data_IF_793522335704
#
_entry.id   IF_793522335704
#
_cell.length_a   1.000
_cell.length_b   1.000
_cell.length_c   1.000
_cell.angle_alpha   90.00
_cell.angle_beta   90.00
_cell.angle_gamma   90.00
#
_symmetry.space_group_name_H-M   'P 1'
#
loop_
_entity.id
_entity.type
_entity.pdbx_description
1 polymer ?
#
# COMPACT_ATOMS: atom_id res chain seq x y z
N UNK A 1 25.56 -4.31 -15.37
CA UNK A 1 25.11 -3.79 -16.42
C UNK A 1 23.68 -3.78 -16.90
N UNK A 2 23.23 -2.55 -15.90
CA UNK A 2 21.96 -2.52 -16.30
C UNK A 2 21.00 -1.31 -15.78
N UNK A 3 21.75 -0.21 -15.84
CA UNK A 3 21.78 1.10 -14.50
C UNK A 3 20.70 2.16 -16.22
N UNK A 4 20.98 2.19 -17.53
CA UNK A 4 20.40 2.63 -18.13
C UNK A 4 18.71 2.43 -18.51
N UNK A 5 18.07 1.71 -18.10
CA UNK A 5 16.82 1.43 -18.51
C UNK A 5 15.93 1.85 -17.32
N UNK A 6 16.70 2.08 -15.89
CA UNK A 6 15.83 2.55 -14.47
C UNK A 6 15.50 3.86 -15.03
N UNK A 7 16.64 5.17 -14.64
CA UNK A 7 17.03 6.06 -14.84
C UNK A 7 16.11 6.82 -15.87
N UNK A 8 15.87 6.13 -16.80
CA UNK A 8 14.90 6.12 -17.86
C UNK A 8 13.45 6.56 -17.37
N UNK A 9 13.21 5.09 -16.41
CA UNK A 9 11.93 4.92 -16.10
C UNK A 9 11.25 5.71 -15.03
N UNK A 10 12.66 6.23 -13.95
CA UNK A 10 12.31 6.84 -13.17
C UNK A 10 11.49 8.11 -13.25
N UNK A 11 12.32 8.74 -14.41
CA UNK A 11 11.45 10.15 -14.89
C UNK A 11 10.28 10.29 -15.37
N UNK A 12 9.59 9.26 -15.53
CA UNK A 12 7.93 8.81 -16.12
C UNK A 12 7.29 8.70 -14.84
N UNK A 13 7.65 8.81 -13.50
CA UNK A 13 6.88 8.50 -12.48
C UNK A 13 6.85 9.16 -10.90
N UNK A 14 6.85 9.87 -11.37
CA UNK A 14 6.67 11.15 -10.19
C UNK A 14 5.76 11.86 -10.26
N UNK A 15 5.08 11.00 -8.81
CA UNK A 15 3.89 11.66 -8.37
C UNK A 15 3.73 12.50 -7.48
N UNK A 16 3.44 13.58 -7.56
CA UNK A 16 3.26 14.16 -6.34
C UNK A 16 1.78 14.53 -5.90
N UNK A 17 2.02 14.07 -4.39
CA UNK A 17 0.69 13.79 -3.74
C UNK A 17 0.44 15.63 -3.56
N UNK A 18 -0.71 15.56 -2.91
CA UNK A 18 -1.41 16.95 -2.88
C UNK A 18 -1.67 17.03 -1.23
N UNK A 19 -1.63 18.35 -0.77
CA UNK A 19 -1.15 19.06 0.55
C UNK A 19 -2.40 17.78 1.78
N UNK A 20 -3.91 18.22 0.69
CA UNK A 20 -5.07 18.17 1.33
C UNK A 20 -4.98 16.28 1.14
N UNK A 21 -4.89 15.45 0.60
CA UNK A 21 -4.80 14.03 0.76
C UNK A 21 -4.06 13.64 2.18
N UNK A 22 -2.22 14.54 2.16
CA UNK A 22 -1.73 14.11 2.96
C UNK A 22 -2.52 14.52 4.46
N UNK A 23 -3.26 15.77 4.38
CA UNK A 23 -4.03 16.02 5.80
C UNK A 23 -5.00 14.99 6.33
N UNK A 24 -5.75 15.37 5.18
CA UNK A 24 -6.81 14.15 5.61
C UNK A 24 -6.25 12.61 6.20
N UNK A 25 -5.63 11.87 5.54
CA UNK A 25 -5.08 11.15 5.86
C UNK A 25 -4.51 10.89 7.54
N UNK A 26 -3.60 11.86 7.72
CA UNK A 26 -2.56 12.46 8.91
C UNK A 26 -3.76 12.25 10.07
N UNK A 27 -4.65 13.14 9.80
CA UNK A 27 -5.75 13.82 10.92
C UNK A 27 -6.52 12.27 11.40
N UNK A 28 -6.16 11.49 10.85
CA UNK A 28 -6.68 10.06 11.25
C UNK A 28 -5.88 9.56 12.65
N UNK A 29 -4.90 10.01 12.77
CA UNK A 29 -3.95 8.92 13.77
C UNK A 29 -3.26 10.49 14.75
N UNK A 30 -4.21 11.26 14.97
CA UNK A 30 -4.06 12.22 15.86
C UNK A 30 -2.86 12.02 17.55
N UNK A 31 -2.75 10.97 17.83
CA UNK A 31 -1.51 10.34 18.42
C UNK A 31 -0.67 9.73 18.16
N UNK A 32 -0.26 9.69 17.17
CA UNK A 32 0.92 8.54 16.03
C UNK A 32 2.15 9.72 16.50
N UNK A 33 1.76 10.77 16.50
CA UNK A 33 3.42 11.38 15.66
C UNK A 33 3.27 12.52 17.16
N UNK A 34 2.93 12.15 18.01
CA UNK A 34 3.78 12.96 19.33
C UNK A 34 4.40 12.27 19.59
N UNK A 35 5.84 13.49 20.12
CA UNK A 35 7.10 13.02 20.26
C UNK A 35 8.11 12.18 19.64
N UNK A 36 7.52 12.69 18.07
CA UNK A 36 8.39 10.90 17.06
C UNK A 36 9.09 11.93 16.18
N UNK A 37 10.30 10.98 15.50
CA UNK A 37 11.17 11.68 14.37
C UNK A 37 10.45 11.31 13.31
N UNK A 38 9.77 12.36 12.31
CA UNK A 38 9.59 11.68 11.48
C UNK A 38 9.84 11.67 10.17
N UNK A 39 9.97 10.86 9.10
CA UNK A 39 10.77 10.63 7.80
C UNK A 39 10.13 10.65 6.93
N UNK A 40 9.95 11.48 5.96
CA UNK A 40 9.84 11.79 4.96
C UNK A 40 10.96 11.35 3.61
N UNK A 41 10.81 10.29 3.73
CA UNK A 41 11.86 9.51 2.36
C UNK A 41 11.21 9.43 0.67
N UNK A 42 11.72 9.44 -0.14
CA UNK A 42 11.57 9.28 -1.51
C UNK A 42 10.78 10.62 -2.22
N UNK A 43 11.07 12.00 -1.52
CA UNK A 43 10.66 13.06 -1.39
C UNK A 43 11.94 14.20 -2.46
N UNK A 44 10.69 14.95 -3.23
CA UNK A 44 11.84 16.34 -3.63
C UNK A 44 12.30 17.29 -3.09
N UNK A 45 12.97 17.25 -1.65
CA UNK A 45 12.92 17.97 -0.82
C UNK A 45 12.00 19.32 -0.38
N UNK A 46 12.43 20.74 -0.33
CA UNK A 46 11.20 21.38 -0.08
C UNK A 46 10.03 22.14 -0.85
N UNK A 47 10.21 21.11 -2.38
CA UNK A 47 8.87 21.18 -2.85
C UNK A 47 7.96 19.91 -2.85
N UNK A 48 7.99 19.08 -1.72
CA UNK A 48 7.38 17.64 -1.37
C UNK A 48 6.25 18.74 -0.62
N UNK A 49 4.75 17.70 -0.75
CA UNK A 49 4.14 18.45 -0.07
C UNK A 49 4.18 17.98 1.54
N UNK A 50 5.07 16.29 1.66
CA UNK A 50 5.14 15.74 2.82
C UNK A 50 5.89 17.00 3.11
N UNK A 51 6.95 17.44 3.24
CA UNK A 51 8.04 18.16 3.79
C UNK A 51 7.20 19.23 4.23
N UNK A 52 6.61 20.14 3.40
CA UNK A 52 5.28 21.50 3.61
C UNK A 52 4.67 21.09 4.58
N UNK A 53 3.76 19.90 4.38
CA UNK A 53 2.75 19.48 5.95
C UNK A 53 3.38 19.18 6.84
N UNK A 54 4.24 18.36 7.29
CA UNK A 54 4.89 18.00 8.29
C UNK A 54 5.50 19.36 9.03
N UNK A 55 6.21 20.14 7.91
CA UNK A 55 6.68 21.23 8.47
C UNK A 55 6.00 22.26 9.08
N UNK A 56 5.11 22.31 8.45
CA UNK A 56 3.64 23.31 8.92
C UNK A 56 2.96 23.11 10.16
N UNK A 57 2.77 21.72 10.24
CA UNK A 57 2.16 21.36 10.94
C UNK A 57 2.79 20.75 12.26
N UNK A 58 3.72 20.76 12.32
CA UNK A 58 5.01 20.41 13.53
C UNK A 58 4.73 20.60 14.90
N UNK A 59 4.78 21.55 15.44
CA UNK A 59 4.11 21.97 16.74
C UNK A 59 2.99 21.46 17.10
N UNK A 60 1.75 21.44 16.29
CA UNK A 60 0.50 20.83 16.28
C UNK A 60 0.51 19.24 16.62
N UNK A 61 1.11 18.88 15.75
CA UNK A 61 1.44 17.12 15.79
C UNK A 61 2.61 16.81 16.81
N UNK A 62 3.10 17.68 17.58
CA UNK A 62 4.08 17.80 18.85
C UNK A 62 5.36 16.72 18.33
N UNK A 63 6.02 16.91 17.08
CA UNK A 63 7.04 16.17 16.55
C UNK A 63 8.36 16.86 17.58
N UNK A 64 9.09 15.70 17.45
CA UNK A 64 10.41 15.90 17.70
C UNK A 64 11.47 16.45 17.00
N UNK A 65 11.33 15.81 15.79
CA UNK A 65 12.14 16.67 14.43
C UNK A 65 11.30 15.92 13.05
N UNK A 66 11.89 16.40 12.24
CA UNK A 66 11.23 16.17 10.75
C UNK A 66 12.61 15.91 9.66
N UNK A 67 12.96 15.32 9.08
CA UNK A 67 13.50 14.86 8.25
C UNK A 67 13.42 14.52 6.92
N UNK A 68 13.42 14.85 5.94
CA UNK A 68 13.44 14.57 4.26
C UNK A 68 14.43 14.27 3.70
N UNK A 69 14.67 13.55 2.29
CA UNK A 69 15.64 13.06 1.37
C UNK A 69 15.10 13.29 0.29
N UNK A 70 16.08 14.26 -0.07
CA UNK A 70 15.51 14.45 -1.77
C UNK A 70 16.17 13.72 -2.63
N UNK A 71 15.58 12.79 -3.51
CA UNK A 71 16.32 12.13 -4.23
C UNK A 71 16.42 12.80 -5.81
N UNK A 72 17.79 12.78 -5.78
CA UNK A 72 18.45 12.93 -7.40
C UNK A 72 18.80 11.86 -8.03
N UNK A 73 18.70 10.89 -9.03
CA UNK A 73 19.46 10.27 -10.02
C UNK A 73 20.72 10.18 -10.67
N UNK A 74 20.98 12.10 -10.83
CA UNK A 74 22.08 12.58 -10.87
C UNK A 74 23.23 12.54 -9.83
N UNK A 75 23.00 12.00 -8.57
CA UNK A 75 23.79 12.35 -7.19
C UNK A 75 23.53 13.71 -6.74
N UNK A 76 24.28 13.66 -6.05
CA UNK A 76 24.63 15.39 -5.38
C UNK A 76 22.83 15.37 -4.39
N UNK A 77 22.45 14.84 -4.08
CA UNK A 77 21.38 14.26 -3.39
C UNK A 77 21.69 15.35 -2.08
N UNK A 78 20.80 15.31 -1.28
CA UNK A 78 20.41 16.24 0.16
C UNK A 78 19.46 15.56 0.78
N UNK A 79 19.55 15.65 2.33
CA UNK A 79 18.36 15.71 3.38
C UNK A 79 18.47 16.72 3.92
N UNK A 80 17.06 17.13 4.39
CA UNK A 80 16.28 18.07 5.17
C UNK A 80 16.12 17.80 6.52
N UNK A 81 16.88 18.42 7.93
CA UNK A 81 16.39 18.15 9.11
C UNK A 81 15.91 19.59 9.62
N UNK A 82 14.40 19.37 9.85
CA UNK A 82 14.17 20.67 10.90
C UNK A 82 13.93 20.33 11.96
N UNK A 83 13.93 20.93 13.39
CA UNK A 83 13.58 20.61 15.26
C UNK A 83 12.32 21.15 15.49
N UNK A 84 12.00 22.56 14.95
CA UNK A 84 11.09 23.18 15.05
C UNK A 84 11.39 24.55 15.25
N UNK A 85 12.74 24.86 14.80
CA UNK A 85 13.25 26.17 15.13
C UNK A 85 13.98 26.62 13.59
N UNK A 86 14.79 25.41 13.41
CA UNK A 86 16.30 25.65 12.19
C UNK A 86 15.98 24.47 11.29
N UNK A 87 15.77 24.86 9.47
CA UNK A 87 16.24 23.86 8.52
C UNK A 87 17.52 23.83 8.62
N UNK A 88 18.24 22.38 8.50
CA UNK A 88 19.50 21.80 8.10
C UNK A 88 19.92 21.32 7.01
N UNK A 89 19.92 21.89 5.81
CA UNK A 89 20.34 20.94 4.76
C UNK A 89 21.99 20.61 4.95
N UNK A 90 21.94 19.09 4.47
CA UNK A 90 23.56 18.46 4.51
C UNK A 90 23.16 18.06 2.98
N UNK A 91 24.27 17.76 2.16
CA UNK A 91 24.82 16.52 1.14
C UNK A 91 24.62 15.52 1.55
N UNK A 92 24.19 14.80 0.29
CA UNK A 92 24.42 12.96 0.49
C UNK A 92 25.44 12.84 0.00
N UNK A 93 26.49 11.70 0.11
CA UNK A 93 27.09 11.38 -1.12
C UNK A 93 26.48 10.71 -2.41
N UNK A 94 25.43 10.08 -2.21
CA UNK A 94 24.96 9.17 -2.86
C UNK A 94 23.52 9.98 -3.54
N UNK A 95 22.63 9.29 -4.51
CA UNK A 95 21.72 9.35 -4.89
C UNK A 95 19.95 10.07 -3.68
N UNK A 96 20.41 9.55 -3.25
CA UNK A 96 19.00 9.40 -1.84
C UNK A 96 17.64 8.46 -1.71
N UNK A 97 18.50 7.28 -2.54
CA UNK A 97 17.82 6.22 -2.85
C UNK A 97 17.50 5.86 -1.06
N UNK A 98 15.79 5.36 -1.09
CA UNK A 98 15.97 4.87 -0.02
C UNK A 98 16.36 3.87 0.48
N UNK A 99 16.85 2.72 0.34
CA UNK A 99 17.93 1.88 0.58
C UNK A 99 19.27 1.83 0.51
N UNK A 100 19.86 3.05 0.57
CA UNK A 100 20.81 3.74 -0.01
C UNK A 100 21.68 3.14 1.95
N UNK A 101 23.07 3.20 1.64
CA UNK A 101 23.42 3.43 3.54
C UNK A 101 23.58 4.88 4.26
N UNK A 102 23.19 5.56 3.34
CA UNK A 102 23.47 7.06 4.27
C UNK A 102 21.52 7.08 4.79
N UNK A 103 20.48 6.51 3.62
CA UNK A 103 19.11 6.43 4.31
C UNK A 103 18.79 5.96 4.90
N UNK A 104 19.42 4.26 5.22
CA UNK A 104 19.46 3.56 6.35
C UNK A 104 19.43 4.43 7.70
N UNK A 105 20.65 4.90 7.80
CA UNK A 105 21.21 5.50 8.66
C UNK A 105 20.17 6.96 9.45
N UNK A 106 19.42 7.32 8.27
CA UNK A 106 18.12 8.81 8.86
C UNK A 106 17.46 8.12 9.30
N UNK A 107 17.04 6.52 8.59
CA UNK A 107 15.69 5.54 8.39
C UNK A 107 16.12 4.92 10.19
N UNK A 108 16.77 4.57 10.68
CA UNK A 108 17.25 4.02 11.91
C UNK A 108 17.09 5.14 12.92
N UNK A 109 17.10 6.52 12.76
CA UNK A 109 16.61 7.33 13.29
C UNK A 109 15.21 7.98 13.89
N UNK A 110 14.21 7.01 12.75
CA UNK A 110 13.46 7.93 12.85
C UNK A 110 12.21 7.21 13.37
N UNK A 111 11.17 7.57 13.95
CA UNK A 111 10.17 6.53 14.56
C UNK A 111 9.31 5.87 13.51
N UNK A 112 8.96 7.31 12.50
CA UNK A 112 7.69 6.81 11.80
C UNK A 112 7.96 7.34 9.90
N UNK A 113 7.90 6.48 9.15
CA UNK A 113 7.88 6.86 7.91
C UNK A 113 6.25 7.14 6.88
N UNK A 114 6.69 8.32 6.35
CA UNK A 114 5.35 9.08 5.91
C UNK A 114 5.54 9.51 4.43
N UNK A 115 5.45 8.69 3.34
CA UNK A 115 5.56 9.01 1.77
C UNK A 115 4.81 8.49 0.81
N UNK A 116 4.77 9.24 -0.47
CA UNK A 116 4.58 8.10 -1.45
C UNK A 116 6.38 7.60 -2.19
N UNK A 117 6.55 6.25 -2.14
CA UNK A 117 7.11 5.82 -2.60
C UNK A 117 7.01 5.70 -3.91
N UNK A 118 7.97 5.27 -4.75
CA UNK A 118 7.85 4.93 -6.40
C UNK A 118 6.79 3.61 -6.30
N UNK A 119 5.70 3.40 -7.10
CA UNK A 119 5.09 2.43 -6.87
C UNK A 119 5.63 1.17 -7.57
N UNK A 120 6.61 1.07 -8.23
CA UNK A 120 7.49 0.02 -8.88
C UNK A 120 8.55 -0.69 -8.03
N UNK A 121 8.89 0.19 -6.93
CA UNK A 121 9.31 -0.17 -5.64
C UNK A 121 8.88 -0.59 -4.45
N UNK A 122 7.32 -0.49 -3.86
CA UNK A 122 7.03 -0.15 -3.11
C UNK A 122 6.80 -1.53 -2.67
N UNK A 123 7.08 -2.85 -2.60
CA UNK A 123 7.41 -4.10 -2.01
C UNK A 123 8.66 -4.08 -1.37
N UNK A 124 9.34 -3.64 -2.01
CA UNK A 124 11.08 -3.54 -1.43
C UNK A 124 11.16 -2.44 -0.29
N UNK A 125 10.31 -1.16 -1.10
CA UNK A 125 10.06 -0.35 0.25
C UNK A 125 9.29 -0.27 1.58
N UNK A 126 8.68 -1.13 1.51
CA UNK A 126 7.50 -1.22 2.88
C UNK A 126 8.51 -2.97 3.61
N UNK A 127 8.86 -3.75 2.61
CA UNK A 127 9.91 -4.72 3.44
C UNK A 127 10.51 -4.12 4.42
N UNK A 128 11.60 -3.32 3.52
CA UNK A 128 12.68 -2.37 4.90
C UNK A 128 12.45 -1.70 5.53
N UNK A 129 10.96 -1.42 5.70
CA UNK A 129 10.27 -0.61 6.99
C UNK A 129 10.02 -1.19 7.54
N UNK A 130 9.87 -2.69 7.76
CA UNK A 130 9.14 -3.77 8.72
C UNK A 130 9.85 -4.20 9.09
N UNK A 131 11.21 -4.91 8.14
CA UNK A 131 12.60 -4.58 8.44
C UNK A 131 13.24 -4.34 9.86
N UNK A 132 13.34 -2.88 9.33
CA UNK A 132 13.22 -1.95 10.74
C UNK A 132 12.93 -1.67 11.69
N UNK A 133 11.72 -2.31 11.66
CA UNK A 133 10.71 -1.98 13.16
C UNK A 133 9.84 -0.53 12.86
N UNK A 134 9.92 0.15 11.90
CA UNK A 134 9.68 1.02 11.78
C UNK A 134 7.93 1.20 11.47
N UNK A 135 7.24 2.36 12.04
CA UNK A 135 6.20 2.60 11.92
C UNK A 135 5.94 3.50 10.89
N UNK A 136 4.91 3.34 9.74
CA UNK A 136 4.66 4.19 8.54
C UNK A 136 3.38 4.39 8.10
N UNK A 137 3.07 5.34 7.33
CA UNK A 137 2.12 5.90 6.91
C UNK A 137 2.35 6.22 5.24
N UNK A 138 1.99 5.11 4.12
CA UNK A 138 2.90 5.33 2.72
C UNK A 138 1.34 5.15 1.76
N UNK A 139 1.85 5.53 0.41
CA UNK A 139 1.16 5.67 -0.42
C UNK A 139 1.13 4.52 -1.36
N UNK A 140 0.32 3.69 -1.63
CA UNK A 140 0.92 3.01 -2.62
C UNK A 140 -0.88 2.30 -3.76
N UNK A 141 -0.65 1.79 -4.85
CA UNK A 141 -1.26 0.68 -5.47
C UNK A 141 -1.73 -0.26 -5.20
N UNK A 142 -2.79 -0.65 -4.95
CA UNK A 142 -3.73 -2.19 -4.34
C UNK A 142 -3.41 -3.32 -5.16
N UNK A 143 -2.67 -3.15 -6.46
CA UNK A 143 -2.62 -4.47 -7.35
C UNK A 143 -0.96 -4.93 -6.50
N UNK A 144 -0.04 -3.96 -5.51
CA UNK A 144 0.73 -4.60 -4.47
C UNK A 144 0.74 -5.73 -3.75
N UNK A 145 -0.74 -5.36 -2.89
CA UNK A 145 -1.24 -6.62 -2.55
C UNK A 145 -1.25 -8.50 -2.82
N UNK A 146 -1.03 -8.43 -3.95
CA UNK A 146 -1.01 -9.66 -5.19
C UNK A 146 0.26 -10.29 -4.95
N UNK A 147 0.94 -9.41 -4.00
CA UNK A 147 2.72 -9.95 -3.89
C UNK A 147 3.17 -10.77 -2.53
N UNK A 148 3.88 -11.48 -2.59
CA UNK A 148 4.14 -12.23 -1.93
C UNK A 148 4.18 -12.09 -0.15
N UNK A 149 5.37 -10.80 -0.24
CA UNK A 149 5.83 -10.40 1.08
C UNK A 149 5.00 -9.11 1.55
N UNK A 150 3.88 -8.64 0.83
CA UNK A 150 2.94 -7.47 0.47
C UNK A 150 1.86 -8.54 1.91
N UNK A 151 1.48 -9.46 0.91
CA UNK A 151 0.53 -9.85 1.22
C UNK A 151 0.64 -10.77 2.83
N UNK A 152 2.03 -11.22 3.20
CA UNK A 152 2.27 -11.93 4.19
C UNK A 152 2.25 -10.87 5.48
N UNK A 153 2.35 -9.66 4.81
CA UNK A 153 1.97 -8.29 6.47
C UNK A 153 1.01 -8.63 6.40
N UNK A 154 0.26 -8.12 5.40
CA UNK A 154 -1.14 -8.19 6.02
C UNK A 154 -1.78 -9.95 6.64
N UNK A 155 -1.63 -10.65 6.77
CA UNK A 155 -1.21 -12.00 7.06
C UNK A 155 -1.21 -12.11 8.56
N UNK A 156 -0.08 -11.41 8.96
CA UNK A 156 0.48 -11.17 9.96
C UNK A 156 0.14 -10.18 11.00
N UNK A 157 -0.63 -9.50 10.55
CA UNK A 157 -1.15 -8.16 11.12
C UNK A 157 -0.02 -7.17 11.67
N UNK A 158 1.18 -7.13 10.50
CA UNK A 158 1.80 -6.18 10.18
C UNK A 158 1.62 -5.10 9.14
N UNK A 159 0.59 -4.87 8.57
CA UNK A 159 0.52 -3.93 7.28
C UNK A 159 -1.39 -3.79 7.30
N UNK A 160 -1.88 -2.78 6.99
CA UNK A 160 -2.99 -2.66 7.22
C UNK A 160 -3.33 -1.44 5.50
N UNK A 161 -4.74 -1.21 5.37
CA UNK A 161 -5.36 -0.02 4.91
C UNK A 161 -5.14 1.28 5.59
N UNK A 162 -5.06 2.57 5.66
CA UNK A 162 -5.42 3.94 6.27
C UNK A 162 -6.46 4.16 6.11
N UNK A 163 -7.29 5.11 6.25
CA UNK A 163 -8.08 5.45 6.40
C UNK A 163 -8.49 5.69 4.92
N UNK A 164 -7.80 6.11 3.61
CA UNK A 164 -8.32 6.29 2.34
C UNK A 164 -7.91 4.99 1.69
N UNK A 165 -8.55 4.39 0.53
CA UNK A 165 -8.88 3.01 0.60
C UNK A 165 -9.62 3.08 -1.07
N UNK A 166 -8.88 2.78 -1.66
CA UNK A 166 -9.41 2.25 -3.43
C UNK A 166 -10.02 3.35 -3.97
N UNK A 167 -8.88 4.67 -3.84
CA UNK A 167 -9.45 5.60 -4.47
C UNK A 167 -8.83 6.22 -6.00
N UNK A 168 -9.59 6.84 -5.78
CA UNK A 168 -8.95 7.57 -7.46
C UNK A 168 -8.42 8.51 -6.99
N UNK A 169 -7.21 8.84 -6.63
CA UNK A 169 -6.52 10.31 -6.32
C UNK A 169 -5.92 11.17 -7.54
N UNK A 170 -5.61 12.10 -7.40
CA UNK A 170 -4.98 12.84 -8.19
C UNK A 170 -3.30 13.04 -8.05
N UNK A 171 -2.51 13.19 -8.74
CA UNK A 171 -1.29 13.17 -8.77
C UNK A 171 -0.91 14.35 -9.49
N UNK A 172 0.03 15.57 -8.67
CA UNK A 172 0.52 16.27 -10.13
C UNK A 172 1.61 15.61 -10.54
N UNK A 173 1.92 16.12 -12.14
CA UNK A 173 3.10 15.33 -12.76
C UNK A 173 3.59 16.81 -13.76
N UNK A 174 4.95 16.24 -13.91
CA UNK A 174 5.17 17.23 -14.75
C UNK A 174 4.69 17.90 -16.19
N UNK A 175 4.64 18.89 -16.82
CA UNK A 175 4.58 19.45 -17.97
C UNK A 175 4.64 18.51 -19.58
N UNK A 176 5.96 18.16 -18.97
CA UNK A 176 6.12 17.22 -20.14
C UNK A 176 6.07 15.32 -20.23
N UNK A 177 5.25 15.12 -19.04
CA UNK A 177 4.58 13.72 -18.97
C UNK A 177 4.62 12.96 -19.97
N UNK A 178 4.85 12.15 -20.63
CA UNK A 178 5.46 11.00 -21.46
C UNK A 178 4.16 10.87 -21.41
N UNK A 179 3.06 9.93 -21.26
CA UNK A 179 1.69 9.73 -21.09
C UNK A 179 0.71 10.62 -21.13
N UNK A 180 0.95 11.80 -20.88
CA UNK A 180 0.15 13.10 -21.21
C UNK A 180 -1.25 12.73 -22.48
N UNK A 181 -2.26 12.52 -22.41
CA UNK A 181 -3.01 12.36 -23.24
C UNK A 181 -3.88 13.62 -22.80
N UNK A 182 -4.38 14.69 -23.71
CA UNK A 182 -5.38 15.53 -23.08
C UNK A 182 -6.39 15.18 -23.71
N UNK A 183 -6.44 14.10 -24.39
CA UNK A 183 -7.86 13.30 -24.72
C UNK A 183 -8.84 12.23 -23.87
N UNK A 184 -7.46 12.20 -22.72
CA UNK A 184 -7.61 11.41 -21.73
C UNK A 184 -8.60 11.65 -20.23
N UNK A 185 -9.66 11.05 -20.01
CA UNK A 185 -10.03 11.48 -18.60
C UNK A 185 -9.42 11.25 -16.97
N UNK A 186 -8.24 10.79 -17.73
CA UNK A 186 -7.31 10.44 -16.19
C UNK A 186 -6.37 11.89 -16.42
N UNK A 187 -5.97 12.70 -17.16
CA UNK A 187 -5.91 13.94 -17.02
C UNK A 187 -6.62 15.23 -16.74
N UNK A 188 -5.79 16.01 -15.49
CA UNK A 188 -6.87 17.27 -15.45
C UNK A 188 -5.42 18.78 -15.36
N UNK A 189 -6.31 19.46 -16.16
CA UNK A 189 -4.99 20.57 -15.85
C UNK A 189 -5.99 21.27 -15.06
N UNK A 190 -5.14 22.07 -14.08
CA UNK A 190 -5.72 23.22 -12.82
C UNK A 190 -4.67 24.01 -12.94
N UNK A 191 -4.97 25.41 -12.78
CA UNK A 191 -3.78 26.84 -13.13
C UNK A 191 -2.81 26.23 -13.21
N UNK A 192 -2.98 26.06 -14.79
CA UNK A 192 -1.57 26.01 -15.74
C UNK A 192 -0.11 23.89 -15.21
N UNK A 193 -1.05 24.03 -14.14
CA UNK A 193 -0.35 22.15 -13.54
C UNK A 193 -1.21 21.06 -13.96
N UNK A 194 -0.72 20.40 -14.22
CA UNK A 194 -0.93 19.04 -15.06
C UNK A 194 -0.80 17.96 -13.68
N UNK A 195 -2.10 17.26 -13.74
CA UNK A 195 -2.66 16.39 -12.92
C UNK A 195 -2.60 14.90 -13.00
N UNK A 196 -2.39 13.53 -12.84
CA UNK A 196 -2.99 12.55 -13.66
C UNK A 196 -3.61 12.16 -12.25
N UNK A 197 -4.99 11.35 -12.99
CA UNK A 197 -6.19 10.51 -11.95
C UNK A 197 -5.36 9.18 -12.14
N UNK A 198 -5.16 8.89 -10.88
CA UNK A 198 -4.73 6.99 -10.80
C UNK A 198 -5.62 6.57 -9.68
N UNK A 199 -6.37 5.43 -10.27
CA UNK A 199 -7.18 4.56 -9.58
C UNK A 199 -6.60 3.85 -8.95
N UNK A 200 -7.20 2.74 -8.23
CA UNK A 200 -6.66 2.21 -6.91
C UNK A 200 -5.84 2.51 -6.17
N UNK A 201 -5.51 3.58 -5.51
CA UNK A 201 -4.56 4.05 -4.56
C UNK A 201 -5.74 3.69 -3.20
N UNK A 202 -4.21 3.03 -2.49
CA UNK A 202 -4.41 3.16 -1.22
C UNK A 202 -3.47 4.16 -0.02
N UNK A 203 -3.77 4.63 1.12
CA UNK A 203 -2.69 4.33 1.85
C UNK A 203 -2.52 3.03 3.16
N UNK A 204 -1.30 2.64 3.10
CA UNK A 204 -0.74 1.56 3.81
C UNK A 204 -0.18 1.99 5.00
N UNK A 205 -0.28 1.13 5.92
CA UNK A 205 0.36 1.63 7.65
C UNK A 205 -0.22 0.53 8.02
N UNK A 206 1.09 0.44 9.27
CA UNK A 206 1.38 -0.66 10.51
C UNK A 206 1.19 0.23 11.77
N UNK A 207 0.56 1.50 11.97
CA UNK A 207 0.09 2.73 12.78
C UNK A 207 -1.06 1.97 13.20
N UNK A 208 -1.11 1.64 15.15
CA UNK A 208 -2.28 1.59 15.53
C UNK A 208 -3.91 2.40 15.27
N UNK A 209 -4.12 1.70 14.74
CA UNK A 209 -5.60 2.54 14.25
C UNK A 209 -6.27 2.62 15.81
N UNK A 210 -7.23 3.80 16.50
CA UNK A 210 -7.79 3.96 17.39
C UNK A 210 -9.01 2.55 17.49
N UNK A 211 -9.44 2.21 16.27
CA UNK A 211 -10.49 1.79 16.11
C UNK A 211 -10.00 -0.03 15.94
N UNK A 212 -10.47 -0.64 16.73
CA UNK A 212 -10.86 -2.05 15.92
C UNK A 212 -11.74 -2.45 15.06
N UNK A 213 -10.99 -3.36 13.87
CA UNK A 213 -11.89 -3.83 12.77
C UNK A 213 -13.43 -4.28 13.50
N UNK A 214 -14.32 -3.73 12.76
CA UNK A 214 -15.52 -4.23 13.25
C UNK A 214 -15.72 -5.80 12.86
N UNK A 215 -16.96 -5.84 13.40
CA UNK A 215 -17.74 -7.33 12.92
C UNK A 215 -18.23 -7.61 11.75
N UNK A 216 -17.74 -7.99 10.84
CA UNK A 216 -18.27 -8.12 9.42
C UNK A 216 -19.60 -8.87 9.53
N UNK A 217 -20.82 -8.39 9.38
CA UNK A 217 -22.25 -8.75 9.30
C UNK A 217 -22.80 -8.80 7.92
N UNK A 218 -23.12 -10.21 7.54
CA UNK A 218 -23.68 -10.06 5.98
C UNK A 218 -24.97 -11.38 6.43
N UNK A 219 -25.80 -11.19 6.15
CA UNK A 219 -27.36 -12.06 5.65
C UNK A 219 -27.22 -12.94 4.66
N UNK A 220 -25.92 -13.27 4.07
CA UNK A 220 -25.75 -14.41 3.36
C UNK A 220 -25.20 -15.64 4.12
N UNK A 221 -25.89 -16.63 3.64
CA UNK A 221 -25.99 -18.23 4.20
C UNK A 221 -25.41 -19.40 2.82
N UNK A 222 -24.08 -20.23 3.26
CA UNK A 222 -23.86 -21.53 2.45
C UNK A 222 -24.67 -22.46 2.19
N UNK A 223 -25.94 -22.72 3.50
CA UNK A 223 -26.94 -23.86 3.64
C UNK A 223 -27.91 -23.13 2.60
N UNK A 224 -28.53 -23.94 1.82
CA UNK A 224 -29.22 -23.49 1.21
C UNK A 224 -29.25 -22.78 0.18
N UNK A 225 -28.32 -22.33 -0.38
CA UNK A 225 -27.59 -21.58 -1.21
C UNK A 225 -26.51 -22.29 -2.18
N UNK A 226 -26.34 -22.74 -2.15
CA UNK A 226 -24.84 -23.58 -2.60
C UNK A 226 -24.62 -23.51 -4.01
N UNK A 227 -25.65 -23.23 -5.08
CA UNK A 227 -25.65 -22.94 -6.03
C UNK A 227 -24.83 -21.21 -6.28
N UNK A 228 -24.94 -20.51 -5.33
CA UNK A 228 -24.07 -19.44 -5.64
C UNK A 228 -22.77 -19.21 -4.92
N UNK A 229 -22.52 -20.38 -4.42
CA UNK A 229 -21.04 -20.21 -4.17
C UNK A 229 -19.88 -21.36 -4.84
N UNK A 230 -19.77 -21.40 -6.33
CA UNK A 230 -19.17 -22.17 -7.00
C UNK A 230 -17.80 -22.13 -6.29
N UNK A 231 -16.94 -23.37 -6.60
CA UNK A 231 -15.59 -23.43 -6.32
C UNK A 231 -14.60 -23.65 -7.41
N UNK A 232 -13.35 -22.91 -7.36
CA UNK A 232 -12.42 -22.61 -7.74
C UNK A 232 -12.03 -24.07 -8.63
N UNK A 233 -11.78 -24.29 -9.69
CA UNK A 233 -11.43 -25.10 -10.02
C UNK A 233 -9.85 -25.91 -10.06
N UNK A 234 -9.35 -25.18 -9.37
CA UNK A 234 -7.58 -25.31 -9.14
C UNK A 234 -7.06 -24.67 -7.39
N UNK A 235 -7.77 -24.61 -6.61
CA UNK A 235 -7.87 -24.32 -5.28
C UNK A 235 -9.21 -25.06 -4.50
N UNK A 236 -9.07 -25.18 -3.50
CA UNK A 236 -9.84 -25.64 -2.53
C UNK A 236 -10.99 -24.50 -1.73
N UNK A 237 -11.17 -24.02 -2.14
CA UNK A 237 -11.55 -22.71 -1.83
C UNK A 237 -13.53 -22.48 -2.32
N UNK A 238 -14.77 -21.78 -1.72
CA UNK A 238 -15.73 -21.43 -2.66
C UNK A 238 -15.03 -20.02 -3.27
N UNK A 239 -15.84 -19.61 -4.46
CA UNK A 239 -15.90 -18.26 -4.63
C UNK A 239 -16.73 -17.76 -4.27
N UNK A 240 -16.85 -16.14 -3.58
CA UNK A 240 -17.58 -15.43 -3.15
C UNK A 240 -17.21 -13.97 -4.05
N UNK A 241 -18.17 -13.59 -5.05
CA UNK A 241 -18.36 -12.28 -5.66
C UNK A 241 -17.95 -11.07 -5.15
N UNK A 242 -18.73 -11.08 -3.71
CA UNK A 242 -18.81 -9.67 -3.24
C UNK A 242 -18.49 -9.73 -1.63
N UNK A 243 -17.99 -9.36 -0.93
CA UNK A 243 -18.04 -9.07 0.68
C UNK A 243 -19.50 -9.04 1.09
N UNK A 244 -20.11 -8.28 0.65
CA UNK A 244 -21.82 -8.87 1.36
C UNK A 244 -22.46 -9.82 1.49
N UNK A 245 -21.58 -10.90 0.12
CA UNK A 245 -22.21 -12.49 0.11
C UNK A 245 -21.40 -12.94 0.72
N UNK A 246 -20.15 -12.98 2.03
CA UNK A 246 -20.02 -14.27 2.33
C UNK A 246 -20.25 -14.79 3.43
N UNK A 247 -20.64 -16.12 3.16
CA UNK A 247 -21.66 -16.64 3.97
C UNK A 247 -21.14 -16.70 5.60
N UNK A 248 -21.60 -16.48 6.30
CA UNK A 248 -21.25 -16.58 8.27
C UNK A 248 -20.94 -18.12 8.60
N UNK A 249 -21.63 -19.30 7.67
CA UNK A 249 -22.06 -20.53 8.07
C UNK A 249 -21.34 -21.39 7.32
N UNK A 250 -20.15 -20.92 6.79
CA UNK A 250 -19.32 -21.40 6.33
C UNK A 250 -17.92 -21.27 6.88
N UNK A 251 -17.09 -22.61 7.18
CA UNK A 251 -16.48 -22.59 8.38
C UNK A 251 -14.67 -22.74 6.79
N UNK A 252 -15.11 -23.64 5.82
CA UNK A 252 -14.05 -23.84 5.16
C UNK A 252 -13.28 -22.52 4.35
N UNK A 253 -12.59 -22.68 3.48
CA UNK A 253 -11.89 -21.82 2.85
C UNK A 253 -13.04 -20.66 1.62
N UNK A 254 -12.64 -19.60 1.92
CA UNK A 254 -13.62 -18.99 1.43
C UNK A 254 -12.57 -17.86 0.10
N UNK A 255 -12.41 -17.72 -1.20
CA UNK A 255 -12.17 -16.68 -1.97
C UNK A 255 -12.90 -15.27 -2.19
N UNK A 256 -12.79 -14.44 -1.76
CA UNK A 256 -13.45 -13.15 -1.59
C UNK A 256 -12.69 -11.72 -2.24
N UNK A 257 -13.32 -10.86 -2.59
CA UNK A 257 -12.81 -9.62 -3.51
C UNK A 257 -11.45 -9.00 -2.81
N UNK A 258 -10.67 -8.80 -2.98
CA UNK A 258 -9.64 -8.01 -2.09
C UNK A 258 -9.93 -6.93 -1.48
N UNK A 259 -10.96 -6.33 -1.93
CA UNK A 259 -11.42 -4.95 -1.33
C UNK A 259 -12.05 -5.40 0.51
N UNK A 260 -11.99 -6.93 0.78
CA UNK A 260 -12.23 -7.01 2.06
C UNK A 260 -10.87 -7.05 2.90
N UNK A 261 -10.24 -6.91 2.50
CA UNK A 261 -9.17 -6.18 3.13
C UNK A 261 -9.23 -4.89 4.24
N UNK A 262 -10.12 -4.18 3.28
CA UNK A 262 -10.88 -2.77 4.13
C UNK A 262 -11.71 -3.08 5.27
N UNK A 263 -12.35 -4.38 5.75
CA UNK A 263 -13.06 -4.82 6.75
C UNK A 263 -12.31 -6.04 7.53
N UNK A 264 -11.09 -6.44 7.09
CA UNK A 264 -10.28 -7.43 7.60
C UNK A 264 -10.22 -7.21 9.20
N UNK A 265 -11.01 -8.08 10.23
CA UNK A 265 -10.89 -8.43 11.09
C UNK A 265 -10.42 -9.57 11.63
N UNK A 266 -8.89 -9.67 12.27
CA UNK A 266 -7.97 -10.96 12.49
C UNK A 266 -9.19 -12.06 13.86
N UNK A 267 -10.16 -11.32 14.36
CA UNK A 267 -10.66 -12.12 15.71
C UNK A 267 -11.74 -12.72 15.01
N UNK A 268 -12.28 -12.70 13.38
CA UNK A 268 -13.28 -13.12 12.79
C UNK A 268 -12.82 -14.30 11.86
N UNK A 269 -12.04 -13.39 11.38
CA UNK A 269 -10.93 -14.38 10.23
C UNK A 269 -9.58 -14.68 9.93
N UNK A 270 -9.60 -15.59 9.48
CA UNK A 270 -7.75 -15.69 8.90
C UNK A 270 -7.46 -15.63 7.69
N UNK A 271 -6.60 -14.81 7.26
CA UNK A 271 -6.10 -14.47 5.92
C UNK A 271 -4.93 -15.71 5.90
N UNK A 272 -5.57 -16.55 4.71
CA UNK A 272 -4.84 -17.98 4.17
C UNK A 272 -3.92 -17.79 3.74
N UNK A 273 -4.69 -16.80 2.00
CA UNK A 273 -3.59 -16.79 0.51
C UNK A 273 -4.17 -15.61 -0.07
N UNK A 274 -3.33 -15.48 -1.01
CA UNK A 274 -3.85 -14.49 -2.38
C UNK A 274 -3.74 -15.11 -4.00
N UNK A 275 -5.09 -15.06 -4.55
CA UNK A 275 -5.09 -15.64 -5.35
C UNK A 275 -4.80 -14.39 -6.70
N UNK A 276 -3.65 -13.83 -6.66
CA UNK A 276 -3.14 -12.80 -7.48
C UNK A 276 -2.66 -12.94 -9.48
N UNK A 277 -2.09 -14.29 -9.25
CA UNK A 277 -1.90 -14.45 -10.75
C UNK A 277 -2.25 -16.16 -10.84
N UNK A 278 -1.82 -16.82 -11.93
CA UNK A 278 -2.08 -18.14 -12.28
C UNK A 278 -1.56 -18.99 -11.18
N UNK A 279 -0.56 -18.84 -10.06
CA UNK A 279 -0.80 -19.27 -9.07
C UNK A 279 -0.54 -18.44 -7.37
N UNK A 280 -1.24 -19.25 -6.46
CA UNK A 280 -1.56 -18.74 -5.30
C UNK A 280 -0.28 -18.04 -4.63
N UNK A 281 -0.16 -17.03 -3.93
CA UNK A 281 0.81 -16.20 -3.36
C UNK A 281 1.85 -16.51 -2.60
N UNK A 282 1.23 -17.09 -1.66
CA UNK A 282 1.97 -17.68 -0.58
C UNK A 282 2.05 -19.69 -0.53
N UNK A 283 1.08 -19.94 -1.65
CA UNK A 283 0.53 -21.51 -1.94
C UNK A 283 0.71 -22.52 -0.46
N UNK A 284 -0.16 -21.86 0.36
CA UNK A 284 -0.53 -22.51 1.89
C UNK A 284 -1.17 -23.52 2.03
N UNK A 285 -1.63 -24.11 0.68
CA UNK A 285 -2.22 -25.18 0.38
C UNK A 285 -1.42 -26.48 -0.52
N UNK A 286 -0.20 -25.82 -0.74
CA UNK A 286 0.90 -26.81 -1.72
C UNK A 286 0.30 -27.13 -3.56
N UNK A 287 -0.91 -25.72 -4.13
CA UNK A 287 -1.24 -26.32 -5.56
C UNK A 287 -0.58 -25.86 -6.26
N UNK A 288 0.43 -25.01 -6.44
CA UNK A 288 1.21 -24.15 -7.41
C UNK A 288 1.46 -25.18 -8.16
N UNK A 289 2.53 -26.65 -7.21
CA UNK A 289 3.33 -27.37 -7.99
C UNK A 289 2.21 -28.43 -9.08
N UNK A 290 0.97 -28.59 -8.38
CA UNK A 290 -0.25 -29.05 -9.30
C UNK A 290 -0.49 -28.55 -10.50
N UNK A 291 -1.22 -27.38 -10.03
CA UNK A 291 -1.34 -26.02 -11.24
C UNK A 291 -0.62 -26.06 -11.96
N UNK A 292 0.06 -25.81 -11.77
CA UNK A 292 1.64 -25.41 -12.84
C UNK A 292 1.55 -26.84 -13.91
N UNK A 293 1.81 -27.96 -13.40
CA UNK A 293 1.80 -29.27 -14.06
C UNK A 293 0.95 -29.78 -15.11
N UNK A 294 -0.46 -28.81 -14.72
CA UNK A 294 -1.63 -29.30 -15.31
C UNK A 294 -2.25 -27.46 -16.47
N UNK A 295 -1.02 -26.74 -16.15
CA UNK A 295 -1.80 -25.07 -17.53
C UNK A 295 -2.69 -24.58 -16.61
N UNK A 296 -3.04 -24.86 -15.33
CA UNK A 296 -4.30 -24.38 -14.36
C UNK A 296 -3.96 -22.89 -14.31
N UNK A 297 -5.49 -22.34 -13.73
CA UNK A 297 -5.26 -20.84 -13.07
C UNK A 297 -6.07 -21.26 -11.47
N UNK A 298 -5.25 -20.52 -10.48
CA UNK A 298 -6.07 -20.98 -9.27
C UNK A 298 -7.56 -20.22 -8.91
N UNK A 299 -7.37 -18.49 -10.44
CA UNK A 299 -8.26 -18.00 -10.04
C UNK A 299 -9.95 -18.58 -11.14
N UNK A 300 -9.24 -19.41 -11.47
CA UNK A 300 -10.31 -20.17 -12.49
C UNK A 300 -11.82 -20.64 -11.98
N UNK A 301 -12.97 -19.91 -12.03
CA UNK A 301 -14.06 -20.91 -11.71
C UNK A 301 -15.23 -20.73 -12.89
N UNK A 302 -15.22 -22.70 -12.77
CA UNK A 302 -15.68 -22.59 -14.42
C UNK A 302 -15.41 -22.62 -15.68
N UNK A 303 -14.09 -22.55 -15.95
CA UNK A 303 -13.21 -22.46 -16.65
C UNK A 303 -12.81 -20.94 -17.00
N UNK A 304 -13.46 -20.00 -16.02
CA UNK A 304 -13.26 -18.19 -16.26
C UNK A 304 -12.43 -18.05 -15.43
N UNK A 305 -11.37 -17.65 -15.57
CA UNK A 305 -10.80 -16.42 -14.87
C UNK A 305 -11.54 -15.29 -14.11
N UNK A 306 -11.18 -15.52 -13.22
CA UNK A 306 -11.39 -14.32 -11.95
C UNK A 306 -10.49 -13.54 -11.77
N UNK A 307 -10.53 -12.35 -11.18
CA UNK A 307 -10.13 -10.65 -11.09
C UNK A 307 -9.28 -11.85 -9.43
N UNK A 308 -8.11 -10.94 -8.90
CA UNK A 308 -7.83 -11.58 -7.82
C UNK A 308 -8.71 -11.68 -6.40
N UNK A 309 -8.27 -12.79 -6.07
CA UNK A 309 -8.81 -13.10 -4.81
C UNK A 309 -7.93 -13.53 -3.23
N UNK A 310 -8.59 -13.00 -2.35
CA UNK A 310 -7.88 -13.02 -1.19
C UNK A 310 -8.35 -14.27 -0.68
N UNK A 311 -8.25 -15.58 -0.21
CA UNK A 311 -8.31 -16.42 0.74
C UNK A 311 -8.54 -16.67 1.94
N UNK A 312 -9.84 -16.96 2.90
CA UNK A 312 -9.90 -16.62 3.94
C UNK A 312 -11.05 -17.68 4.84
N UNK A 313 -10.31 -17.87 5.95
CA UNK A 313 -11.38 -18.91 6.52
C UNK A 313 -11.74 -18.50 7.89
N UNK A 314 -12.98 -18.48 8.12
CA UNK A 314 -13.74 -17.84 9.47
C UNK A 314 -12.85 -18.64 11.17
N UNK A 315 -13.25 -18.08 11.46
CA UNK A 315 -12.79 -18.47 12.99
C UNK A 315 -14.04 -19.46 13.76
N UNK A 316 -13.49 -20.46 14.26
CA UNK A 316 -14.71 -21.17 14.68
C UNK A 316 -14.83 -20.81 16.33
N UNK A 317 -14.59 -19.51 16.87
CA UNK A 317 -14.98 -19.22 17.93
C UNK A 317 -15.63 -18.18 17.65
N UNK A 318 -16.67 -17.48 17.22
CA UNK A 318 -16.90 -16.51 16.79
C UNK A 318 -18.83 -16.67 16.73
N UNK A 319 -19.71 -16.94 17.64
CA UNK A 319 -20.74 -16.76 18.26
C UNK A 319 -21.59 -15.82 18.96
#
# INVERSE_FOLDING_TARGET
>A
MHYFNRAKKAKNNEFYTLFEDIAAEVACYPNAFKGKVVLCNCNDGYQSNFWQFFQSQFHALGLKKLVAIAFNPLGNSYQLNFDGKEIKELPLAGNGSFDSAEAIVLLKQSDIVVTNPPFSLFQDFVCLLAEHGKQFLVLGHNGAVGYNQIFKLFKEEQLWYGHTVNSSMLFQVQSNFKLYDPKSVNFVKKDGQLFQKVPGISWFTNLKKNQQPAWLKTKSRYQGNEHKYPKFDWYDAIFVSKVKEIPLDWFGYMGVPLTFLNCFNPKQFELIDCLANPYATLDTLKTNAYVRSHHGDVRNVKGKRRYVRVVIKQRQNVI
#
